data_IF_754914188904
#
_entry.id   IF_754914188904
#
_cell.length_a   1.000
_cell.length_b   1.000
_cell.length_c   1.000
_cell.angle_alpha   90.00
_cell.angle_beta   90.00
_cell.angle_gamma   90.00
#
_symmetry.space_group_name_H-M   'P 1'
#
loop_
_entity.id
_entity.type
_entity.pdbx_description
1 polymer ?
#
# COMPACT_ATOMS: atom_id res chain seq x y z
N UNK A 1 -5.20 17.53 5.39
CA UNK A 1 -5.62 16.70 6.33
C UNK A 1 -5.38 17.91 7.65
N UNK A 2 -4.42 18.74 7.44
CA UNK A 2 -4.29 19.05 9.08
C UNK A 2 -5.04 20.05 9.46
N UNK A 3 -5.96 20.57 8.41
CA UNK A 3 -7.30 21.63 8.88
C UNK A 3 -8.11 20.54 9.23
N UNK A 4 -8.52 19.64 8.87
CA UNK A 4 -9.60 18.73 9.24
C UNK A 4 -9.34 17.84 10.45
N UNK A 5 -8.17 17.85 10.74
CA UNK A 5 -7.90 16.86 12.12
C UNK A 5 -7.98 17.83 13.16
N UNK A 6 -7.65 18.95 13.42
CA UNK A 6 -8.36 19.93 14.14
C UNK A 6 -9.80 20.12 14.28
N UNK A 7 -10.18 20.00 13.75
CA UNK A 7 -11.99 20.09 13.76
C UNK A 7 -12.84 18.39 14.50
N UNK A 8 -11.67 17.44 14.00
CA UNK A 8 -11.83 15.93 14.30
C UNK A 8 -11.41 16.02 15.47
N UNK A 9 -10.15 16.73 16.23
CA UNK A 9 -9.77 16.55 17.36
C UNK A 9 -10.76 17.10 18.44
N UNK A 10 -10.99 18.10 18.42
CA UNK A 10 -12.12 18.94 18.81
C UNK A 10 -13.75 18.24 19.34
N UNK A 11 -13.81 17.03 18.10
CA UNK A 11 -15.02 16.36 18.77
C UNK A 11 -14.43 14.77 19.32
N UNK A 12 -13.53 14.82 19.60
CA UNK A 12 -12.83 13.60 19.92
C UNK A 12 -12.83 13.50 21.28
N UNK A 13 -13.26 11.87 21.63
CA UNK A 13 -13.20 11.76 23.37
C UNK A 13 -11.77 11.84 23.75
N UNK A 14 -10.66 11.80 23.03
CA UNK A 14 -9.72 12.16 23.30
C UNK A 14 -8.63 13.27 22.61
N UNK A 15 -9.03 14.62 22.48
CA UNK A 15 -8.37 15.70 21.58
C UNK A 15 -7.08 15.83 21.70
N UNK A 16 -6.08 15.33 22.64
CA UNK A 16 -4.57 14.97 22.50
C UNK A 16 -3.75 14.20 22.28
N UNK A 17 -4.71 12.67 21.82
CA UNK A 17 -4.42 11.61 22.15
C UNK A 17 -3.43 11.63 20.31
N UNK A 18 -2.35 10.98 20.83
CA UNK A 18 -1.20 10.67 19.45
C UNK A 18 -1.74 9.66 18.88
N UNK A 19 -2.67 8.96 18.88
CA UNK A 19 -2.92 7.82 18.35
C UNK A 19 -4.29 8.00 17.24
N UNK A 20 -4.74 9.26 17.60
CA UNK A 20 -6.03 9.58 16.26
C UNK A 20 -5.40 10.01 15.60
N UNK A 21 -4.36 10.68 15.03
CA UNK A 21 -3.34 10.73 13.68
C UNK A 21 -3.06 10.08 13.02
N UNK A 22 -2.68 8.56 13.19
CA UNK A 22 -2.53 7.23 13.10
C UNK A 22 -4.14 6.47 12.70
N UNK A 23 -4.73 6.72 12.98
CA UNK A 23 -6.42 6.27 12.63
C UNK A 23 -6.61 7.30 11.41
N UNK A 24 -6.51 8.64 11.18
CA UNK A 24 -7.38 9.23 10.30
C UNK A 24 -5.91 8.65 9.56
N UNK A 25 -4.80 8.58 9.13
CA UNK A 25 -3.67 8.09 8.15
C UNK A 25 -4.20 7.16 7.79
N UNK A 26 -4.52 5.79 8.48
CA UNK A 26 -4.90 4.41 8.40
C UNK A 26 -6.15 4.36 7.56
N UNK A 27 -7.35 5.17 7.79
CA UNK A 27 -8.87 5.42 7.06
C UNK A 27 -8.34 5.59 5.56
N UNK A 28 -7.47 7.06 6.02
CA UNK A 28 -7.05 8.13 4.62
C UNK A 28 -6.56 6.66 3.32
N UNK A 29 -5.59 5.69 3.75
CA UNK A 29 -4.80 4.89 3.39
C UNK A 29 -5.61 3.73 2.58
N UNK A 30 -6.72 3.83 3.36
CA UNK A 30 -7.43 2.46 3.03
C UNK A 30 -8.56 2.67 1.96
N UNK A 31 -9.37 4.15 2.15
CA UNK A 31 -9.69 4.65 1.38
C UNK A 31 -9.68 4.85 -0.36
N UNK A 32 -7.61 5.49 -0.12
CA UNK A 32 -7.37 5.81 -1.89
C UNK A 32 -6.83 4.06 -2.37
N UNK A 33 -5.73 3.10 -1.05
CA UNK A 33 -5.75 2.01 -1.72
C UNK A 33 -7.64 1.03 -2.13
N UNK A 34 -8.37 1.33 -1.41
CA UNK A 34 -9.50 0.55 -2.26
C UNK A 34 -10.21 1.50 -3.73
N UNK A 35 -9.69 2.41 -3.70
CA UNK A 35 -10.20 2.97 -4.79
C UNK A 35 -9.75 2.60 -6.11
N UNK A 36 -8.22 2.82 -5.54
CA UNK A 36 -7.16 2.63 -6.86
C UNK A 36 -7.16 1.27 -7.31
N UNK A 37 -7.14 0.38 -6.45
CA UNK A 37 -7.41 -1.22 -6.43
C UNK A 37 -8.55 -1.52 -7.24
N UNK A 38 -9.53 -1.00 -6.96
CA UNK A 38 -10.82 -1.24 -8.08
C UNK A 38 -10.49 -0.52 -9.17
N UNK A 39 -10.75 0.63 -9.09
CA UNK A 39 -10.24 0.83 -10.63
C UNK A 39 -9.50 0.57 -11.37
N UNK A 40 -8.18 -0.28 -10.98
CA UNK A 40 -7.24 -1.14 -11.69
C UNK A 40 -7.60 -2.36 -12.10
N UNK A 41 -8.56 -3.40 -11.38
CA UNK A 41 -8.83 -4.89 -11.56
C UNK A 41 -10.62 -4.79 -11.88
N UNK A 42 -11.19 -3.90 -12.08
CA UNK A 42 -12.85 -4.23 -12.18
C UNK A 42 -12.68 -4.46 -13.90
N UNK A 43 -11.78 -3.84 -14.99
CA UNK A 43 -11.83 -4.29 -16.09
C UNK A 43 -11.29 -5.58 -16.40
N UNK A 44 -10.26 -5.81 -15.65
CA UNK A 44 -9.64 -7.56 -15.54
C UNK A 44 -11.14 -8.17 -15.23
N UNK A 45 -11.85 -8.14 -14.19
CA UNK A 45 -12.65 -9.04 -13.15
C UNK A 45 -13.90 -9.24 -14.21
N UNK A 46 -13.86 -8.18 -15.31
CA UNK A 46 -15.19 -8.41 -16.58
C UNK A 46 -14.43 -9.42 -17.27
N UNK A 47 -13.48 -9.02 -17.73
CA UNK A 47 -12.97 -10.18 -18.55
C UNK A 47 -13.06 -11.71 -18.27
N UNK A 48 -12.88 -11.42 -16.93
CA UNK A 48 -12.83 -12.91 -16.31
C UNK A 48 -13.83 -13.32 -16.50
N UNK A 49 -15.33 -13.20 -16.45
CA UNK A 49 -16.41 -13.62 -16.59
C UNK A 49 -16.96 -14.39 -18.18
N UNK A 50 -15.65 -13.88 -19.18
CA UNK A 50 -15.47 -14.39 -20.24
C UNK A 50 -15.08 -15.98 -20.28
N UNK A 51 -15.84 -16.71 -21.27
CA UNK A 51 -15.14 -18.08 -21.41
C UNK A 51 -13.78 -18.04 -21.72
N UNK A 52 -13.42 -17.65 -22.07
CA UNK A 52 -11.33 -17.33 -22.16
C UNK A 52 -10.67 -17.18 -21.09
N UNK A 53 -9.59 -17.73 -20.89
CA UNK A 53 -8.43 -17.38 -19.94
C UNK A 53 -7.21 -17.04 -20.83
N UNK A 54 -6.85 -15.68 -20.02
CA UNK A 54 -5.93 -15.52 -20.34
C UNK A 54 -4.38 -15.58 -19.32
N UNK A 55 -3.56 -16.28 -20.24
CA UNK A 55 -2.41 -16.93 -19.61
C UNK A 55 -1.06 -15.81 -19.35
N UNK A 56 -0.68 -15.63 -18.34
CA UNK A 56 0.68 -14.72 -18.51
C UNK A 56 1.74 -15.52 -19.04
N UNK A 57 2.08 -14.12 -19.57
CA UNK A 57 3.46 -14.83 -20.52
C UNK A 57 4.68 -15.23 -20.10
N UNK A 58 5.07 -14.20 -18.67
CA UNK A 58 5.75 -14.41 -18.17
C UNK A 58 5.87 -15.99 -16.93
N UNK A 59 4.24 -16.63 -16.87
CA UNK A 59 4.27 -17.49 -16.01
C UNK A 59 2.71 -18.51 -17.23
N UNK A 60 2.78 -19.34 -17.73
CA UNK A 60 2.03 -20.19 -18.59
C UNK A 60 1.08 -20.98 -17.36
N UNK A 61 1.80 -21.21 -16.19
CA UNK A 61 1.14 -22.61 -15.59
C UNK A 61 -0.20 -21.49 -14.91
N UNK A 62 -0.54 -20.14 -14.79
CA UNK A 62 -1.17 -19.43 -13.66
C UNK A 62 -1.59 -18.61 -14.69
N UNK A 63 -3.29 -18.29 -14.53
CA UNK A 63 -4.21 -17.49 -14.64
C UNK A 63 -3.65 -15.49 -14.50
N UNK A 64 -3.85 -15.04 -15.84
CA UNK A 64 -3.71 -13.38 -15.43
C UNK A 64 -4.63 -13.38 -14.87
N UNK A 65 -5.84 -13.45 -15.00
CA UNK A 65 -6.69 -12.78 -13.81
C UNK A 65 -6.43 -13.15 -11.87
N UNK A 66 -5.82 -14.25 -11.62
CA UNK A 66 -5.76 -14.59 -10.45
C UNK A 66 -4.04 -13.74 -10.07
N UNK A 67 -3.45 -13.52 -10.61
CA UNK A 67 -2.06 -12.87 -10.92
C UNK A 67 -2.25 -11.84 -10.59
N UNK A 68 -3.10 -11.01 -11.35
CA UNK A 68 -3.83 -9.71 -11.24
C UNK A 68 -4.02 -9.49 -9.85
N UNK A 69 -5.72 -10.25 -9.94
CA UNK A 69 -6.36 -10.05 -7.87
C UNK A 69 -5.18 -10.17 -7.18
N UNK A 70 -4.08 -10.92 -6.64
CA UNK A 70 -3.20 -11.03 -5.90
C UNK A 70 -2.37 -9.52 -5.65
N UNK A 71 -1.87 -9.51 -6.79
CA UNK A 71 -1.01 -7.78 -7.03
C UNK A 71 -2.28 -6.56 -6.46
N UNK A 72 -3.14 -6.67 -7.18
CA UNK A 72 -3.54 -5.54 -6.86
C UNK A 72 -3.75 -5.56 -5.11
N UNK A 73 -4.01 -6.53 -4.45
CA UNK A 73 -4.25 -6.69 -2.99
C UNK A 73 -3.37 -6.10 -2.36
N UNK A 74 -2.28 -6.82 -2.81
CA UNK A 74 -0.76 -6.43 -2.40
C UNK A 74 -0.24 -4.66 -2.41
N UNK A 75 -0.95 -4.08 -3.57
CA UNK A 75 -0.70 -2.67 -3.63
C UNK A 75 -1.50 -1.54 -2.97
N UNK A 76 -2.90 -2.39 -2.64
CA UNK A 76 -3.89 -1.68 -1.61
C UNK A 76 -3.25 -1.53 -0.43
N UNK A 77 -2.68 -2.94 0.18
CA UNK A 77 -2.09 -2.87 1.37
C UNK A 77 -1.18 -2.23 1.47
N UNK A 78 0.23 -2.45 0.96
CA UNK A 78 0.90 -1.14 -0.01
C UNK A 78 0.40 0.30 0.15
N UNK A 79 -0.29 0.53 -0.06
CA UNK A 79 -0.72 2.10 -0.17
C UNK A 79 -1.21 2.21 1.63
N UNK A 80 -1.80 1.87 1.82
CA UNK A 80 -2.83 1.74 3.02
C UNK A 80 -1.14 1.95 4.32
N UNK A 81 0.05 1.17 4.45
CA UNK A 81 1.18 1.02 4.87
C UNK A 81 1.93 2.73 4.54
N UNK A 82 1.75 2.61 3.57
CA UNK A 82 2.34 4.08 2.31
C UNK A 82 1.89 5.26 2.81
N UNK A 83 0.89 5.24 3.10
CA UNK A 83 -0.43 6.75 3.97
C UNK A 83 0.35 6.64 5.11
N UNK A 84 0.24 5.75 5.98
CA UNK A 84 0.35 6.11 7.29
C UNK A 84 1.77 6.71 7.67
N UNK A 85 3.06 5.66 7.00
CA UNK A 85 4.61 6.57 6.51
C UNK A 85 4.55 8.20 6.08
N UNK A 86 4.35 8.38 4.92
CA UNK A 86 3.60 9.69 4.82
C UNK A 86 3.53 10.65 5.69
N UNK A 87 2.12 10.35 6.45
CA UNK A 87 1.56 11.27 7.56
C UNK A 87 2.60 11.42 8.56
N UNK A 88 3.32 10.21 9.18
CA UNK A 88 4.10 10.55 10.12
C UNK A 88 5.59 11.28 9.68
N UNK A 89 5.93 11.18 8.21
CA UNK A 89 7.33 11.56 7.41
C UNK A 89 6.53 13.35 7.68
N UNK A 90 5.94 13.51 6.94
CA UNK A 90 5.02 14.84 6.97
C UNK A 90 5.02 16.24 8.22
N UNK A 91 4.40 14.78 9.37
CA UNK A 91 4.55 16.04 10.62
C UNK A 91 5.97 16.00 11.24
N UNK A 92 6.70 15.46 11.21
CA UNK A 92 7.91 16.24 12.10
C UNK A 92 9.30 16.05 11.69
N UNK A 93 9.96 17.00 11.90
CA UNK A 93 11.19 17.30 11.12
C UNK A 93 12.41 16.19 11.13
N UNK A 94 12.22 15.50 11.77
CA UNK A 94 13.19 14.35 12.17
C UNK A 94 12.79 12.92 11.04
N UNK A 95 11.84 12.94 11.07
CA UNK A 95 10.84 11.73 9.91
C UNK A 95 10.68 12.22 8.30
N UNK A 96 10.85 13.11 8.39
CA UNK A 96 10.95 12.88 6.74
C UNK A 96 11.82 12.39 5.96
N UNK A 97 13.06 11.16 6.28
CA UNK A 97 13.17 10.46 5.55
C UNK A 97 12.35 9.61 5.11
N UNK A 98 11.14 9.03 6.21
CA UNK A 98 10.07 8.24 6.05
C UNK A 98 9.55 8.30 4.71
N UNK A 99 8.82 9.81 4.09
CA UNK A 99 8.56 10.25 2.82
C UNK A 99 9.38 9.38 1.49
N UNK A 100 11.03 10.33 1.87
CA UNK A 100 11.36 9.97 0.67
C UNK A 100 11.61 8.38 0.91
N UNK A 101 11.79 7.77 2.16
CA UNK A 101 11.64 5.89 1.80
C UNK A 101 10.13 5.25 1.10
N UNK A 102 9.05 6.35 1.48
CA UNK A 102 7.83 5.99 0.56
C UNK A 102 7.86 6.22 -0.46
N UNK A 103 8.49 7.12 -1.01
CA UNK A 103 8.51 7.80 -2.56
C UNK A 103 9.35 6.50 -3.18
N UNK A 104 10.91 6.33 -2.56
CA UNK A 104 11.30 5.04 -3.34
C UNK A 104 10.74 3.67 -3.97
N UNK A 105 10.26 3.37 -2.62
CA UNK A 105 9.44 2.16 -2.34
C UNK A 105 8.25 1.92 -3.17
N UNK A 106 7.61 3.27 -3.68
CA UNK A 106 6.02 3.42 -4.52
C UNK A 106 6.87 3.51 -5.62
N UNK A 107 7.57 4.22 -6.02
CA UNK A 107 8.86 3.70 -7.73
C UNK A 107 9.52 2.30 -7.98
N UNK A 108 9.79 1.68 -6.76
CA UNK A 108 10.43 0.03 -7.13
C UNK A 108 9.47 -0.26 -6.87
N UNK A 109 8.37 -0.69 -6.49
CA UNK A 109 6.97 -1.03 -6.43
C UNK A 109 6.61 -1.30 -7.91
N UNK A 110 6.10 -0.04 -8.17
CA UNK A 110 5.47 0.25 -9.71
C UNK A 110 6.62 -0.38 -10.99
N UNK A 111 7.50 -0.72 -11.02
CA UNK A 111 8.72 -0.53 -11.55
C UNK A 111 8.93 -2.41 -11.64
N UNK A 112 8.77 -2.95 -10.66
CA UNK A 112 8.79 -4.28 -10.27
C UNK A 112 7.58 -4.91 -10.83
N UNK A 113 6.01 -4.25 -10.74
CA UNK A 113 5.42 -4.64 -11.52
C UNK A 113 5.32 -4.80 -12.70
N UNK A 114 6.02 -4.49 -13.31
CA UNK A 114 6.42 -4.25 -15.27
C UNK A 114 6.82 -5.44 -15.57
N UNK A 115 7.77 -6.20 -14.55
CA UNK A 115 8.23 -7.48 -14.81
C UNK A 115 7.01 -8.69 -15.14
N UNK A 116 6.05 -8.58 -14.17
CA UNK A 116 4.63 -9.41 -14.76
C UNK A 116 4.27 -9.51 -16.31
N UNK A 117 4.54 -8.41 -16.84
CA UNK A 117 4.10 -8.50 -18.41
C UNK A 117 5.46 -8.28 -19.22
N UNK A 118 7.08 -8.87 -18.58
CA UNK A 118 8.35 -8.78 -19.51
C UNK A 118 8.12 -10.33 -20.05
N UNK A 119 8.89 -10.87 -20.93
CA UNK A 119 9.46 -12.31 -21.50
C UNK A 119 10.66 -13.17 -20.36
N UNK A 120 10.87 -12.44 -19.38
CA UNK A 120 11.62 -12.95 -18.35
C UNK A 120 10.74 -13.73 -17.58
N UNK A 121 11.86 -15.09 -17.61
CA UNK A 121 11.24 -16.19 -16.88
C UNK A 121 10.76 -16.55 -15.46
N UNK A 122 9.82 -16.32 -14.95
CA UNK A 122 8.89 -16.64 -13.31
C UNK A 122 9.46 -14.74 -13.30
N UNK A 123 9.14 -13.83 -13.87
CA UNK A 123 8.39 -12.44 -13.62
C UNK A 123 7.36 -12.43 -12.96
N UNK A 124 6.24 -13.18 -13.07
CA UNK A 124 5.21 -12.92 -11.82
C UNK A 124 5.62 -13.14 -10.76
N UNK A 125 6.87 -14.13 -10.19
CA UNK A 125 6.99 -14.72 -8.53
C UNK A 125 7.84 -13.28 -8.01
N UNK A 126 8.68 -13.42 -8.90
CA UNK A 126 9.46 -11.66 -8.60
C UNK A 126 9.13 -10.36 -8.43
N UNK A 127 8.03 -10.23 -9.45
CA UNK A 127 7.29 -9.05 -8.54
C UNK A 127 6.47 -9.42 -7.18
N UNK A 128 5.72 -10.36 -6.94
CA UNK A 128 4.72 -10.44 -5.92
C UNK A 128 5.58 -10.64 -4.56
N UNK A 129 6.65 -11.70 -5.10
CA UNK A 129 7.85 -11.54 -3.73
C UNK A 129 8.51 -9.84 -3.11
N UNK A 130 8.60 -9.24 -4.01
CA UNK A 130 9.14 -8.06 -4.08
C UNK A 130 7.73 -7.14 -3.39
N UNK A 131 6.59 -7.50 -3.84
CA UNK A 131 5.52 -7.01 -3.08
C UNK A 131 5.50 -7.03 -1.47
N UNK A 132 5.63 -8.43 -1.42
CA UNK A 132 5.65 -9.11 0.17
C UNK A 132 6.31 -8.15 0.68
N UNK A 133 7.82 -8.49 0.33
CA UNK A 133 9.31 -8.05 1.05
C UNK A 133 8.67 -6.47 1.49
N UNK A 134 8.55 -5.95 0.36
CA UNK A 134 8.05 -4.53 0.89
C UNK A 134 6.92 -4.05 2.11
N UNK A 135 5.92 -5.19 2.14
CA UNK A 135 4.78 -4.80 2.70
C UNK A 135 5.28 -5.05 3.89
N UNK A 136 6.13 -6.37 4.31
CA UNK A 136 6.47 -6.80 5.72
C UNK A 136 7.74 -5.49 5.70
N UNK A 137 8.55 -5.06 4.92
CA UNK A 137 9.50 -3.90 5.46
C UNK A 137 8.70 -2.30 5.99
N UNK A 138 7.55 -2.32 5.48
CA UNK A 138 6.65 -1.20 5.85
C UNK A 138 5.78 -1.12 7.03
N UNK A 139 5.16 -2.43 7.41
CA UNK A 139 4.50 -2.60 8.27
C UNK A 139 5.45 -2.57 9.61
N UNK A 140 6.75 -2.94 9.71
CA UNK A 140 7.84 -3.44 10.53
C UNK A 140 7.57 -2.21 10.99
N UNK A 141 8.10 -0.84 9.93
CA UNK A 141 8.53 -0.11 10.24
C UNK A 141 7.04 1.12 10.55
N UNK A 142 5.92 0.80 10.62
CA UNK A 142 4.48 1.25 11.09
C UNK A 142 4.94 0.74 12.70
N UNK A 143 4.97 -0.48 12.40
CA UNK A 143 4.85 -1.05 14.23
C UNK A 143 6.14 -0.51 15.05
N UNK A 144 6.98 -0.07 14.80
CA UNK A 144 8.13 0.26 15.56
C UNK A 144 7.99 1.68 15.60
N UNK A 145 7.07 2.48 14.68
CA UNK A 145 6.41 3.73 15.26
C UNK A 145 5.30 4.22 16.05
N UNK A 146 5.09 2.96 16.06
CA UNK A 146 3.44 3.11 17.06
C UNK A 146 4.17 2.87 18.41
N UNK A 147 5.04 1.97 18.52
CA UNK A 147 5.53 1.48 19.88
C UNK A 147 6.43 2.46 20.43
N UNK A 148 7.14 3.04 19.60
CA UNK A 148 7.96 4.55 20.32
C UNK A 148 7.16 5.39 20.36
N UNK A 149 5.99 5.53 19.53
CA UNK A 149 4.61 6.68 20.51
C UNK A 149 3.94 5.89 22.04
N UNK A 150 3.61 4.79 21.84
CA UNK A 150 3.47 4.61 22.88
C UNK A 150 4.27 4.31 24.29
N UNK A 151 5.37 4.28 24.01
CA UNK A 151 6.87 4.27 25.24
C UNK A 151 7.31 5.67 25.47
N UNK A 152 6.60 6.74 25.01
CA UNK A 152 6.69 7.99 25.17
C UNK A 152 5.65 8.75 26.53
N UNK A 153 4.54 7.86 26.97
CA UNK A 153 3.79 8.02 27.94
C UNK A 153 4.03 7.01 28.78
#
# INVERSE_FOLDING_TARGET
MRRAENGLNMVSKNPKGPLNRHSFAFVSGLGFGWMSGFVSYITLLTEALGPGILTCISCPLVSLYFISAITTVLFTLLHITWMMLTFEGLAGSKSAYLFVWVVVTHFGASYGTLLNSSNISYGCVYSILLALILLIINTILVIRNLHKISAQH
#
